data_IF_497268721288
#
_entry.id   IF_497268721288
#
_cell.length_a   1.000
_cell.length_b   1.000
_cell.length_c   1.000
_cell.angle_alpha   90.00
_cell.angle_beta   90.00
_cell.angle_gamma   90.00
#
_symmetry.space_group_name_H-M   'P 1'
#
loop_
_entity.id
_entity.type
_entity.pdbx_description
1 polymer ?
#
# COMPACT_ATOMS: atom_id res chain seq x y z
N UNK A 1 -12.11 -19.28 51.35
CA UNK A 1 -12.88 -18.90 50.23
C UNK A 1 -12.56 -19.54 48.89
N UNK A 2 -12.90 -20.34 48.27
CA UNK A 2 -12.55 -20.66 46.79
C UNK A 2 -13.69 -20.44 45.97
N UNK A 3 -13.81 -19.44 44.95
CA UNK A 3 -14.46 -19.00 43.74
C UNK A 3 -14.54 -19.85 42.77
N UNK A 4 -15.39 -20.90 42.50
CA UNK A 4 -15.69 -21.47 41.48
C UNK A 4 -17.15 -20.71 40.50
N UNK A 5 -16.18 -20.37 39.40
CA UNK A 5 -17.24 -19.81 38.03
C UNK A 5 -17.52 -20.69 36.93
N UNK A 6 -18.17 -21.11 37.01
CA UNK A 6 -19.08 -22.37 36.29
C UNK A 6 -19.13 -20.75 35.06
N UNK A 7 -18.26 -21.44 33.31
CA UNK A 7 -18.63 -20.90 32.19
C UNK A 7 -19.09 -21.81 31.20
N UNK A 8 -20.63 -22.38 30.92
CA UNK A 8 -21.34 -22.69 29.60
C UNK A 8 -20.63 -22.14 28.28
N UNK A 9 -20.13 -23.14 27.58
CA UNK A 9 -19.92 -22.50 26.32
C UNK A 9 -20.40 -23.62 25.13
N UNK A 10 -21.89 -23.21 24.21
CA UNK A 10 -23.05 -23.37 23.33
C UNK A 10 -21.51 -24.55 22.24
N UNK A 11 -21.47 -25.64 21.93
CA UNK A 11 -21.09 -26.31 20.43
C UNK A 11 -21.77 -25.52 19.42
N UNK A 12 -21.31 -25.63 18.26
CA UNK A 12 -22.11 -25.59 17.02
C UNK A 12 -21.70 -26.63 16.50
N UNK A 13 -22.64 -26.63 15.22
CA UNK A 13 -22.86 -27.92 15.25
C UNK A 13 -21.87 -27.73 13.54
N UNK A 14 -21.06 -29.00 13.35
CA UNK A 14 -20.30 -29.88 12.72
C UNK A 14 -21.32 -30.25 11.05
N UNK A 15 -21.13 -29.35 10.12
CA UNK A 15 -21.63 -29.78 8.55
C UNK A 15 -20.86 -30.47 7.62
N UNK A 16 -21.52 -32.12 7.70
CA UNK A 16 -21.16 -32.74 7.28
C UNK A 16 -20.40 -32.46 5.85
N UNK A 17 -19.57 -32.44 4.80
CA UNK A 17 -19.53 -32.48 3.41
C UNK A 17 -18.36 -33.48 3.11
N UNK A 18 -19.51 -34.43 2.73
CA UNK A 18 -18.66 -35.82 1.77
C UNK A 18 -18.44 -35.47 0.31
N UNK A 19 -17.42 -35.82 0.25
CA UNK A 19 -17.55 -35.48 -1.39
C UNK A 19 -17.27 -36.98 -1.50
N UNK A 20 -18.27 -37.04 -2.91
CA UNK A 20 -18.50 -38.51 -3.95
C UNK A 20 -17.47 -38.10 -4.92
N UNK A 21 -16.56 -39.16 -5.42
CA UNK A 21 -16.00 -38.44 -6.68
C UNK A 21 -16.95 -38.84 -8.28
N UNK A 22 -16.54 -38.46 -8.72
CA UNK A 22 -17.13 -38.17 -10.54
C UNK A 22 -15.56 -38.49 -11.26
N UNK A 23 -15.87 -38.88 -12.44
CA UNK A 23 -15.07 -39.56 -13.73
C UNK A 23 -14.17 -38.92 -14.57
N UNK A 24 -13.18 -39.21 -14.80
CA UNK A 24 -12.14 -38.81 -15.74
C UNK A 24 -12.70 -38.94 -17.39
N UNK A 25 -12.82 -37.67 -17.81
CA UNK A 25 -12.84 -37.93 -19.92
C UNK A 25 -12.24 -36.32 -20.14
N UNK A 26 -11.22 -36.12 -21.20
CA UNK A 26 -10.60 -35.38 -21.39
C UNK A 26 -12.08 -34.41 -22.74
N UNK A 27 -11.54 -33.53 -22.97
CA UNK A 27 -11.45 -32.52 -24.15
C UNK A 27 -12.03 -31.44 -24.04
N UNK A 28 -11.46 -30.19 -24.43
CA UNK A 28 -11.66 -29.30 -25.15
C UNK A 28 -11.85 -28.73 -24.89
N UNK A 29 -10.68 -27.17 -24.15
CA UNK A 29 -11.13 -25.78 -23.39
C UNK A 29 -11.44 -25.16 -24.65
N UNK A 30 -12.56 -24.56 -25.37
CA UNK A 30 -12.85 -23.28 -25.96
C UNK A 30 -14.38 -22.63 -24.95
N UNK A 31 -14.25 -21.71 -25.07
CA UNK A 31 -14.99 -20.32 -24.12
C UNK A 31 -14.87 -20.25 -23.44
N UNK A 32 -14.39 -18.84 -23.10
CA UNK A 32 -14.72 -17.85 -22.44
C UNK A 32 -16.20 -17.79 -21.29
N UNK A 33 -15.48 -17.76 -20.21
CA UNK A 33 -16.71 -17.22 -19.01
C UNK A 33 -15.93 -16.19 -17.74
N UNK A 34 -16.09 -15.32 -17.97
CA UNK A 34 -17.00 -14.11 -16.60
C UNK A 34 -15.68 -14.03 -15.80
N UNK A 35 -14.81 -13.68 -15.68
CA UNK A 35 -14.01 -12.51 -14.66
C UNK A 35 -15.33 -11.99 -14.13
N UNK A 36 -16.07 -12.17 -12.83
CA UNK A 36 -16.48 -10.99 -11.97
C UNK A 36 -15.79 -9.86 -11.68
N UNK A 37 -15.94 -9.00 -12.35
CA UNK A 37 -14.89 -7.78 -12.00
C UNK A 37 -15.41 -7.84 -10.45
N UNK A 38 -14.23 -7.64 -9.39
CA UNK A 38 -14.00 -7.56 -7.87
C UNK A 38 -14.38 -5.88 -8.27
N UNK A 39 -15.16 -5.55 -7.55
CA UNK A 39 -15.82 -3.84 -7.23
C UNK A 39 -14.95 -3.07 -6.86
N UNK A 40 -14.39 -1.96 -7.62
CA UNK A 40 -13.50 -1.36 -6.90
C UNK A 40 -14.14 -0.72 -5.67
N UNK A 41 -14.48 -1.00 -4.16
CA UNK A 41 -14.86 -0.19 -3.51
C UNK A 41 -13.96 1.05 -3.12
N UNK A 42 -14.57 2.31 -3.81
CA UNK A 42 -14.33 3.46 -3.79
C UNK A 42 -13.93 3.70 -2.70
N UNK A 43 -12.39 3.77 -2.03
CA UNK A 43 -12.18 4.63 -0.85
C UNK A 43 -13.11 5.84 -0.34
N UNK A 44 -13.93 6.19 0.73
CA UNK A 44 -14.09 7.29 0.71
C UNK A 44 -13.20 7.92 1.89
N UNK A 45 -12.51 8.76 1.32
CA UNK A 45 -12.03 9.56 2.27
C UNK A 45 -12.45 10.86 3.20
N UNK A 46 -12.73 10.97 4.08
CA UNK A 46 -13.16 12.08 4.98
C UNK A 46 -12.33 13.28 5.39
N UNK A 47 -12.96 14.48 5.17
CA UNK A 47 -11.88 15.16 6.09
C UNK A 47 -11.52 15.52 7.29
N UNK A 48 -12.05 14.92 7.97
CA UNK A 48 -11.34 13.87 9.82
C UNK A 48 -10.07 13.17 8.96
N UNK A 49 -9.97 12.00 8.11
CA UNK A 49 -8.48 11.79 7.74
C UNK A 49 -7.93 12.32 7.36
N UNK A 50 -8.35 13.37 6.94
CA UNK A 50 -7.55 14.46 5.66
C UNK A 50 -6.38 15.03 6.84
N UNK A 51 -7.41 15.63 7.87
CA UNK A 51 -7.05 16.39 8.77
C UNK A 51 -5.85 15.79 9.51
N UNK A 52 -6.57 14.95 9.79
CA UNK A 52 -5.43 13.56 10.99
C UNK A 52 -4.00 13.32 10.01
N UNK A 53 -4.21 12.82 9.31
CA UNK A 53 -2.88 12.48 8.22
C UNK A 53 -2.09 13.57 8.06
N UNK A 54 -2.98 14.76 8.24
CA UNK A 54 -1.80 15.79 7.37
C UNK A 54 -1.66 17.03 8.72
N UNK A 55 -2.19 16.58 9.86
CA UNK A 55 -2.04 17.81 10.56
C UNK A 55 -0.58 18.11 11.03
N UNK A 56 0.61 17.08 11.08
CA UNK A 56 2.03 16.98 11.07
C UNK A 56 2.48 17.43 10.07
N UNK A 57 2.36 17.12 8.98
CA UNK A 57 2.85 17.07 7.62
C UNK A 57 2.69 18.07 6.98
N UNK A 58 1.11 18.67 7.23
CA UNK A 58 0.94 19.68 6.27
C UNK A 58 0.76 20.55 6.83
N UNK A 59 0.87 20.96 8.23
CA UNK A 59 1.41 21.82 9.40
C UNK A 59 -0.51 22.49 9.50
N UNK A 60 -1.53 21.26 9.24
CA UNK A 60 -2.41 21.77 9.25
C UNK A 60 -3.07 22.00 10.28
N UNK A 61 -4.13 23.75 10.97
CA UNK A 61 -4.69 24.15 11.59
C UNK A 61 -6.26 24.52 11.80
N UNK A 62 -7.16 23.53 11.99
CA UNK A 62 -9.16 24.00 12.22
C UNK A 62 -8.53 25.35 12.64
N UNK A 63 -9.11 26.21 11.91
CA UNK A 63 -9.38 28.07 11.97
C UNK A 63 -11.11 28.13 12.44
N UNK A 64 -12.00 27.18 11.88
CA UNK A 64 -13.19 27.43 11.93
C UNK A 64 -13.72 26.74 10.64
N UNK A 65 -15.89 26.87 10.49
CA UNK A 65 -16.36 26.25 10.16
C UNK A 65 -16.97 24.83 10.51
N UNK A 66 -17.03 24.67 11.24
CA UNK A 66 -17.91 23.70 12.89
C UNK A 66 -17.13 22.06 12.44
N UNK A 67 -17.62 21.66 13.51
CA UNK A 67 -17.35 20.12 13.83
C UNK A 67 -17.11 19.19 12.83
N UNK A 68 -17.81 19.54 11.53
CA UNK A 68 -18.36 18.95 10.44
C UNK A 68 -17.20 18.15 9.74
N UNK A 69 -16.03 17.69 10.02
CA UNK A 69 -15.05 16.67 9.92
C UNK A 69 -15.64 15.67 9.17
N UNK A 70 -16.57 15.18 8.91
CA UNK A 70 -17.18 13.95 8.51
C UNK A 70 -17.43 14.03 6.91
N UNK A 71 -17.04 15.26 5.98
CA UNK A 71 -17.88 15.59 5.09
C UNK A 71 -16.40 14.42 4.14
N UNK A 72 -17.39 13.85 3.14
CA UNK A 72 -16.30 12.93 2.62
C UNK A 72 -15.85 13.97 1.06
N UNK A 73 -14.45 13.66 0.82
CA UNK A 73 -13.87 14.68 -0.52
C UNK A 73 -13.94 13.55 -1.49
N UNK A 74 -15.06 13.82 -2.82
CA UNK A 74 -15.42 12.70 -3.40
C UNK A 74 -14.14 12.99 -4.91
N UNK A 75 -13.73 13.48 -4.77
CA UNK A 75 -12.42 13.85 -5.95
C UNK A 75 -10.94 14.26 -4.97
N UNK A 76 -10.04 13.32 -5.54
CA UNK A 76 -8.49 12.83 -4.65
C UNK A 76 -7.86 13.95 -5.26
N UNK A 77 -8.20 15.59 -5.58
CA UNK A 77 -7.69 16.37 -5.69
C UNK A 77 -7.93 17.59 -5.54
N UNK A 78 -7.09 18.67 -5.29
CA UNK A 78 -7.34 20.17 -4.82
C UNK A 78 -7.44 20.83 -5.60
N UNK A 79 -8.59 22.02 -5.59
CA UNK A 79 -8.86 23.02 -6.79
C UNK A 79 -8.26 24.14 -6.14
N UNK A 80 -7.78 25.20 -6.84
CA UNK A 80 -7.81 26.11 -6.94
C UNK A 80 -8.95 27.46 -7.22
N UNK A 81 -10.17 27.86 -6.80
CA UNK A 81 -11.38 29.13 -7.01
C UNK A 81 -11.34 30.08 -7.80
N UNK A 82 -10.45 30.38 -8.09
CA UNK A 82 -9.96 31.55 -8.51
C UNK A 82 -11.44 32.14 -9.87
N UNK A 83 -11.45 31.34 -11.04
CA UNK A 83 -12.52 31.40 -11.77
C UNK A 83 -14.21 31.12 -11.07
N UNK A 84 -14.18 30.31 -10.23
CA UNK A 84 -15.13 30.07 -9.37
C UNK A 84 -15.44 31.58 -8.43
N UNK A 85 -14.41 32.20 -7.68
CA UNK A 85 -14.50 33.36 -7.40
C UNK A 85 -14.69 34.63 -8.28
N UNK A 86 -14.02 34.36 -9.63
CA UNK A 86 -14.82 35.70 -10.35
C UNK A 86 -16.11 35.32 -10.73
N UNK A 87 -17.41 34.09 -10.59
CA UNK A 87 -18.58 34.53 -10.76
C UNK A 87 -18.72 32.96 -12.03
N UNK A 88 -17.60 32.06 -12.33
CA UNK A 88 -17.64 31.59 -13.53
C UNK A 88 -17.59 30.29 -12.50
N UNK A 89 -19.11 29.49 -12.62
CA UNK A 89 -19.44 28.31 -11.69
C UNK A 89 -19.84 26.92 -12.48
N UNK A 90 -19.55 26.90 -14.11
CA UNK A 90 -20.21 26.02 -15.06
C UNK A 90 -18.92 24.69 -15.07
N UNK A 91 -17.91 25.15 -14.93
CA UNK A 91 -16.79 23.80 -14.51
C UNK A 91 -16.08 23.82 -13.17
N UNK A 92 -17.03 24.46 -12.10
CA UNK A 92 -16.47 24.52 -10.50
C UNK A 92 -16.73 22.83 -10.13
N UNK A 93 -15.14 22.86 -9.36
CA UNK A 93 -15.07 21.29 -9.26
C UNK A 93 -14.99 21.43 -7.87
N UNK A 94 -16.78 21.66 -7.40
CA UNK A 94 -17.04 21.36 -5.45
C UNK A 94 -16.68 20.38 -5.19
N UNK A 95 -16.30 19.04 -6.05
CA UNK A 95 -16.46 17.92 -4.93
C UNK A 95 -15.18 17.79 -4.46
N UNK A 96 -13.66 18.45 -4.89
CA UNK A 96 -12.45 18.96 -4.37
C UNK A 96 -12.13 19.69 -3.00
N UNK A 97 -10.87 19.18 -2.59
CA UNK A 97 -10.56 20.45 -1.36
C UNK A 97 -10.38 21.89 -2.21
N UNK A 98 -11.08 23.05 -1.24
CA UNK A 98 -11.02 23.85 -2.05
C UNK A 98 -9.55 24.45 -1.40
N UNK A 99 -8.45 25.19 -2.49
CA UNK A 99 -7.24 26.07 -1.77
C UNK A 99 -7.07 27.64 -1.85
N UNK A 100 -7.22 28.26 -0.71
CA UNK A 100 -7.26 29.60 -0.63
C UNK A 100 -6.14 30.13 -0.69
N UNK A 101 -5.57 31.11 -1.71
CA UNK A 101 -4.17 31.37 -1.93
C UNK A 101 -4.03 33.23 -1.66
N UNK A 102 -2.92 33.45 -1.66
CA UNK A 102 -3.10 34.86 -2.32
C UNK A 102 -3.79 35.57 -3.43
N UNK A 103 -3.48 35.01 -4.34
CA UNK A 103 -4.66 35.44 -5.49
C UNK A 103 -5.97 35.81 -5.21
N UNK A 104 -6.76 34.56 -4.54
CA UNK A 104 -8.16 34.31 -4.35
C UNK A 104 -8.29 35.29 -3.14
N UNK A 105 -7.67 35.37 -2.15
CA UNK A 105 -7.50 36.21 -1.58
C UNK A 105 -7.76 37.60 -1.87
N UNK A 106 -6.39 38.38 -2.55
CA UNK A 106 -6.45 39.49 -3.46
C UNK A 106 -7.51 39.88 -3.89
N UNK A 107 -8.12 38.83 -4.85
CA UNK A 107 -9.60 39.21 -5.45
C UNK A 107 -10.83 39.16 -4.83
N UNK A 108 -10.77 39.02 -4.01
CA UNK A 108 -12.22 38.77 -3.30
C UNK A 108 -12.26 39.85 -2.13
N UNK A 109 -10.99 40.49 -1.86
CA UNK A 109 -10.99 42.03 -1.02
C UNK A 109 -10.58 43.16 -2.43
N UNK A 110 -10.41 42.96 -3.43
CA UNK A 110 -11.11 44.05 -4.09
C UNK A 110 -12.32 44.18 -4.63
N UNK A 111 -13.38 43.23 -4.14
CA UNK A 111 -14.78 43.27 -4.84
C UNK A 111 -15.43 44.09 -3.74
N UNK A 112 -16.52 45.00 -4.25
CA UNK A 112 -17.59 45.34 -3.41
C UNK A 112 -18.15 44.30 -2.46
N UNK A 113 -18.63 44.77 -0.84
CA UNK A 113 -19.34 44.00 -0.27
C UNK A 113 -20.57 43.01 -0.71
N UNK A 114 -21.28 43.61 -1.37
CA UNK A 114 -22.58 43.06 -2.14
C UNK A 114 -21.95 41.92 -3.01
N UNK A 115 -21.09 42.33 -3.64
CA UNK A 115 -20.88 41.05 -4.64
C UNK A 115 -19.63 40.43 -4.12
N UNK A 116 -19.01 40.20 -3.13
CA UNK A 116 -18.26 39.77 -2.34
C UNK A 116 -19.34 38.56 -1.25
N UNK A 117 -20.58 38.89 -1.37
CA UNK A 117 -21.68 38.32 -0.11
C UNK A 117 -22.41 36.87 -1.40
N UNK A 118 -22.63 38.21 -2.31
CA UNK A 118 -23.13 37.08 -3.63
C UNK A 118 -22.58 35.94 -4.07
N UNK A 119 -21.26 36.13 -4.00
CA UNK A 119 -20.48 35.08 -4.83
C UNK A 119 -19.78 34.29 -3.61
N UNK A 120 -19.64 34.10 -2.56
CA UNK A 120 -19.78 33.59 -1.15
C UNK A 120 -20.32 32.62 -1.18
N UNK A 121 -21.84 33.02 -1.24
CA UNK A 121 -23.33 32.10 -1.12
C UNK A 121 -23.23 31.17 -1.97
N UNK A 122 -23.00 31.79 -3.60
CA UNK A 122 -22.83 30.80 -4.70
C UNK A 122 -21.94 29.53 -4.32
N UNK A 123 -20.61 30.13 -3.71
CA UNK A 123 -19.60 29.38 -3.29
C UNK A 123 -20.05 28.40 -2.76
N UNK A 124 -20.43 28.61 -1.26
CA UNK A 124 -20.90 27.43 -0.34
C UNK A 124 -21.89 26.61 -0.77
N UNK A 125 -22.76 27.00 -1.19
CA UNK A 125 -24.47 26.42 -1.76
C UNK A 125 -24.15 25.41 -2.81
N UNK A 126 -22.47 25.25 -2.98
CA UNK A 126 -22.02 23.86 -3.75
C UNK A 126 -21.55 22.82 -2.94
N UNK A 127 -21.94 22.69 -1.55
CA UNK A 127 -21.67 21.75 -0.83
C UNK A 127 -20.25 21.24 -0.78
N UNK A 128 -19.20 22.14 -0.74
CA UNK A 128 -17.78 21.63 -0.80
C UNK A 128 -17.35 21.09 0.06
N UNK A 129 -15.96 19.95 0.48
CA UNK A 129 -15.70 19.62 1.71
C UNK A 129 -15.09 20.32 2.27
N UNK A 130 -14.21 20.99 2.10
CA UNK A 130 -13.72 21.77 3.01
C UNK A 130 -12.71 22.82 2.28
N UNK A 131 -12.43 23.68 3.14
CA UNK A 131 -11.36 24.93 2.70
C UNK A 131 -10.25 25.02 3.21
N UNK A 132 -9.12 25.16 2.56
CA UNK A 132 -7.46 25.22 3.35
C UNK A 132 -6.61 26.78 2.84
N UNK A 133 -6.54 27.27 3.97
CA UNK A 133 -5.92 28.77 3.95
C UNK A 133 -4.58 28.30 3.68
N UNK A 134 -3.62 28.96 2.90
CA UNK A 134 -2.33 28.82 2.85
C UNK A 134 -1.23 29.56 3.13
N UNK A 135 -0.21 29.95 3.93
CA UNK A 135 0.38 30.86 3.97
C UNK A 135 0.05 31.21 5.34
N UNK A 136 -0.76 31.11 6.18
CA UNK A 136 -0.98 31.48 7.58
C UNK A 136 -1.76 32.60 7.56
N UNK A 137 -2.49 32.50 6.06
CA UNK A 137 -3.43 33.59 5.79
C UNK A 137 -4.63 34.09 6.89
N UNK A 138 -4.51 35.12 7.31
CA UNK A 138 -6.47 35.31 7.59
C UNK A 138 -7.61 35.25 6.89
N UNK A 139 -8.50 34.45 6.68
CA UNK A 139 -9.40 35.10 5.92
C UNK A 139 -10.42 36.20 6.71
N UNK A 140 -11.19 36.46 5.44
CA UNK A 140 -12.24 37.69 6.05
C UNK A 140 -13.35 37.32 7.09
N UNK A 141 -13.62 37.54 7.67
CA UNK A 141 -14.56 37.76 8.72
C UNK A 141 -16.30 36.93 8.18
N UNK A 142 -16.19 37.51 6.78
CA UNK A 142 -17.36 37.08 6.29
C UNK A 142 -17.32 35.97 5.84
N UNK A 143 -16.18 35.57 5.12
CA UNK A 143 -16.03 33.70 4.95
C UNK A 143 -15.92 33.01 6.30
N UNK A 144 -15.15 33.41 7.30
CA UNK A 144 -15.28 32.22 8.29
C UNK A 144 -17.39 32.40 8.97
N UNK A 145 -18.14 33.38 8.87
CA UNK A 145 -19.40 33.31 9.00
C UNK A 145 -19.81 32.48 8.38
N UNK A 146 -19.63 32.62 6.94
CA UNK A 146 -20.69 31.87 5.79
C UNK A 146 -20.21 30.10 5.97
N UNK A 147 -18.83 30.07 6.14
CA UNK A 147 -18.39 28.67 6.27
C UNK A 147 -18.87 28.10 7.49
N UNK A 148 -19.31 28.83 9.14
CA UNK A 148 -19.74 27.99 9.90
C UNK A 148 -21.51 27.85 9.68
N UNK A 149 -22.36 29.01 8.62
CA UNK A 149 -23.17 29.04 8.12
C UNK A 149 -23.61 27.18 7.66
N UNK A 150 -22.43 27.28 6.51
CA UNK A 150 -22.94 26.60 5.74
C UNK A 150 -22.41 24.80 6.20
N UNK A 151 -21.66 24.87 7.47
CA UNK A 151 -21.18 23.87 8.27
C UNK A 151 -19.49 23.37 7.03
N UNK A 152 -18.63 23.91 6.47
CA UNK A 152 -17.83 24.05 5.83
C UNK A 152 -16.41 23.99 6.83
N UNK A 153 -15.30 22.49 7.49
CA UNK A 153 -14.52 23.05 7.65
C UNK A 153 -13.39 24.05 6.78
N UNK A 154 -13.11 25.09 7.65
CA UNK A 154 -11.89 25.49 7.60
C UNK A 154 -10.49 24.87 8.14
N UNK A 155 -9.34 24.66 6.95
CA UNK A 155 -7.78 24.62 7.71
C UNK A 155 -6.96 25.64 6.86
N UNK A 156 -6.27 25.90 8.29
CA UNK A 156 -4.95 26.76 7.47
C UNK A 156 -3.44 26.07 7.70
N UNK A 157 -2.69 26.30 6.76
CA UNK A 157 -1.32 25.55 6.55
C UNK A 157 -0.05 26.84 6.61
N UNK A 158 1.19 26.94 6.96
CA UNK A 158 1.91 27.47 6.83
C UNK A 158 2.52 27.43 5.60
N UNK A 159 2.12 26.51 4.99
CA UNK A 159 2.77 25.41 3.77
C UNK A 159 2.66 26.97 2.42
N UNK A 160 3.34 27.24 1.68
CA UNK A 160 3.47 27.69 0.65
C UNK A 160 2.58 26.63 -0.58
N UNK A 161 1.58 27.35 -0.83
CA UNK A 161 -0.03 26.99 -2.04
C UNK A 161 0.69 26.30 -2.85
N UNK A 162 1.83 26.06 -3.78
CA UNK A 162 2.53 25.01 -4.63
C UNK A 162 2.69 23.59 -4.19
N UNK A 163 3.58 24.10 -2.70
CA UNK A 163 3.93 23.20 -1.77
C UNK A 163 2.93 22.42 -1.27
N UNK A 164 1.64 22.96 -0.89
CA UNK A 164 0.62 22.11 0.02
C UNK A 164 0.15 21.16 -1.19
N UNK A 165 -0.17 21.76 -2.00
CA UNK A 165 -1.22 21.18 -3.14
C UNK A 165 -0.23 19.58 -3.39
N UNK A 166 0.95 19.62 -3.67
CA UNK A 166 1.64 18.81 -4.14
C UNK A 166 1.73 17.55 -3.44
N UNK A 167 2.41 18.29 -1.69
CA UNK A 167 2.17 17.40 -0.32
C UNK A 167 0.82 16.55 -0.73
N UNK A 168 -0.26 17.59 -0.36
CA UNK A 168 -1.32 17.21 -0.13
C UNK A 168 -1.63 16.54 -1.01
N UNK A 169 -2.25 16.27 -2.37
CA UNK A 169 -1.52 15.68 -3.48
C UNK A 169 -1.94 14.05 -3.29
N UNK A 170 0.05 13.48 -2.87
CA UNK A 170 1.11 12.87 -2.81
C UNK A 170 0.10 12.25 -1.37
N UNK A 171 -0.53 12.45 -0.57
CA UNK A 171 -0.84 12.28 0.75
C UNK A 171 -2.69 11.64 0.79
N UNK A 172 -2.90 12.19 -0.35
CA UNK A 172 -4.43 11.51 -0.22
C UNK A 172 -4.68 10.55 -1.54
N UNK A 173 -3.52 10.48 -1.86
CA UNK A 173 -3.48 9.41 -2.88
C UNK A 173 -2.81 8.28 -2.17
N UNK A 174 -1.83 8.30 -1.21
CA UNK A 174 -1.53 7.10 -0.75
C UNK A 174 -2.59 6.61 0.61
N UNK A 175 -3.21 7.59 0.86
CA UNK A 175 -4.62 7.25 1.51
C UNK A 175 -5.90 6.30 0.96
N UNK A 176 -5.83 6.62 -0.08
CA UNK A 176 -6.72 6.26 -1.21
C UNK A 176 -6.33 4.69 -1.99
N UNK A 177 -5.13 4.83 -1.64
CA UNK A 177 -4.45 3.61 -2.27
C UNK A 177 -4.58 2.67 -2.45
N UNK A 178 -4.73 1.31 -3.48
CA UNK A 178 -5.27 0.21 -3.23
C UNK A 178 -4.61 -0.73 -2.09
N UNK A 179 -5.17 -1.34 -0.94
CA UNK A 179 -4.19 -2.23 -0.21
C UNK A 179 -4.64 -3.60 -0.18
N UNK A 180 -3.94 -4.38 -0.39
CA UNK A 180 -4.37 -5.85 0.35
C UNK A 180 -3.95 -6.64 1.31
N UNK A 181 -3.48 -7.42 1.78
CA UNK A 181 -2.85 -8.30 2.95
C UNK A 181 -2.25 -9.51 2.41
N UNK A 182 -0.86 -9.53 2.18
CA UNK A 182 -0.19 -11.11 2.53
C UNK A 182 0.46 -11.66 3.36
N UNK A 183 -0.45 -12.71 3.18
CA UNK A 183 0.32 -13.66 4.59
C UNK A 183 1.83 -14.00 4.31
N UNK A 184 2.57 -13.94 5.19
CA UNK A 184 4.12 -14.16 4.65
C UNK A 184 5.20 -12.47 5.39
N UNK A 185 6.29 -12.88 5.94
CA UNK A 185 7.28 -12.42 6.21
C UNK A 185 7.83 -11.69 5.11
N UNK A 186 8.44 -10.17 5.35
CA UNK A 186 8.91 -9.52 4.78
C UNK A 186 10.05 -9.10 4.61
N UNK A 187 11.14 -9.37 3.93
CA UNK A 187 12.41 -8.41 4.40
C UNK A 187 13.54 -7.94 3.04
N UNK A 188 14.11 -6.48 3.57
CA UNK A 188 15.04 -6.09 2.28
C UNK A 188 16.48 -6.87 2.90
N UNK A 189 16.80 -7.54 1.46
CA UNK A 189 18.19 -8.04 1.26
C UNK A 189 18.71 -6.99 -0.04
N UNK A 190 19.70 -5.89 0.88
CA UNK A 190 20.11 -5.20 -0.01
C UNK A 190 19.81 -4.45 -0.98
N UNK A 191 18.63 -4.16 -0.54
CA UNK A 191 17.71 -3.54 -1.56
C UNK A 191 16.78 -3.96 -2.25
N UNK A 192 16.38 -4.88 -2.36
CA UNK A 192 15.93 -5.90 -2.85
C UNK A 192 14.57 -6.23 -1.65
N UNK A 193 13.32 -6.16 -2.03
CA UNK A 193 12.35 -6.75 -1.34
C UNK A 193 11.26 -8.18 -1.46
N UNK A 194 11.76 -8.61 -0.42
CA UNK A 194 11.75 -9.87 -0.56
C UNK A 194 10.37 -10.41 0.18
N UNK A 195 9.49 -11.42 -0.48
CA UNK A 195 8.25 -11.17 0.51
C UNK A 195 8.24 -12.93 0.23
N UNK A 196 8.41 -13.51 1.79
CA UNK A 196 8.38 -15.11 2.27
C UNK A 196 7.23 -15.57 2.47
N UNK A 197 6.55 -16.46 1.43
CA UNK A 197 4.89 -17.10 1.78
C UNK A 197 5.54 -18.36 2.02
N UNK A 198 4.08 -19.11 2.49
CA UNK A 198 4.82 -20.82 2.83
C UNK A 198 3.80 -21.01 3.78
N UNK A 199 3.43 -22.24 4.30
CA UNK A 199 2.32 -22.94 5.32
C UNK A 199 2.79 -22.49 6.88
N UNK A 200 2.10 -22.25 7.43
CA UNK A 200 2.25 -21.71 9.13
C UNK A 200 3.46 -22.93 9.60
N UNK A 201 4.61 -22.50 10.03
CA UNK A 201 5.42 -23.32 10.54
C UNK A 201 6.96 -23.78 9.64
N UNK A 202 6.72 -23.76 8.54
CA UNK A 202 7.48 -24.08 7.58
C UNK A 202 8.89 -23.19 7.76
N UNK A 203 9.14 -22.11 8.53
CA UNK A 203 10.60 -21.89 8.99
C UNK A 203 10.53 -19.98 8.66
N UNK A 204 9.53 -19.80 8.07
CA UNK A 204 9.47 -18.39 7.45
C UNK A 204 9.90 -17.11 8.63
N UNK A 205 9.76 -17.29 9.80
CA UNK A 205 10.42 -16.10 10.56
C UNK A 205 11.75 -16.46 11.14
N UNK A 206 11.57 -17.90 10.92
CA UNK A 206 13.13 -18.30 11.38
C UNK A 206 14.17 -18.24 10.33
N UNK A 207 13.40 -17.91 8.98
CA UNK A 207 14.35 -17.67 7.69
C UNK A 207 15.08 -16.15 7.70
N UNK A 208 13.96 -15.47 7.98
CA UNK A 208 13.77 -13.78 8.28
C UNK A 208 15.09 -13.44 9.12
N UNK A 209 14.87 -14.14 10.52
CA UNK A 209 15.85 -13.99 11.40
C UNK A 209 16.82 -13.81 11.15
N UNK A 210 17.43 -15.23 10.73
CA UNK A 210 19.04 -15.67 10.47
C UNK A 210 19.26 -14.66 8.83
N UNK A 211 18.18 -13.65 7.89
CA UNK A 211 19.01 -12.97 7.57
C UNK A 211 18.92 -11.53 8.14
N UNK A 212 18.07 -11.12 9.06
CA UNK A 212 18.38 -10.33 10.02
C UNK A 212 19.86 -9.95 10.44
N UNK A 213 20.14 -11.24 11.11
CA UNK A 213 21.44 -11.78 11.67
C UNK A 213 22.73 -11.32 10.68
N UNK A 214 22.39 -11.57 9.52
CA UNK A 214 23.60 -11.07 8.24
C UNK A 214 23.31 -9.85 7.73
N UNK A 215 22.36 -9.00 8.53
CA UNK A 215 22.90 -7.31 8.55
C UNK A 215 21.34 -7.22 7.48
N UNK A 216 20.69 -7.90 6.91
CA UNK A 216 18.98 -7.37 6.15
C UNK A 216 18.59 -6.91 7.30
N UNK A 217 17.17 -7.07 6.51
CA UNK A 217 16.31 -5.39 7.16
C UNK A 217 14.79 -6.27 6.73
N UNK A 218 13.90 -6.25 8.34
CA UNK A 218 12.70 -6.66 8.78
C UNK A 218 11.64 -5.67 8.06
N UNK A 219 10.67 -5.87 6.90
CA UNK A 219 10.23 -4.76 6.71
C UNK A 219 8.56 -5.07 7.47
N UNK A 220 8.04 -6.60 7.26
CA UNK A 220 7.02 -6.88 8.25
C UNK A 220 7.32 -8.43 8.42
N UNK A 221 6.64 -9.11 9.48
CA UNK A 221 6.07 -10.61 9.72
C UNK A 221 4.97 -11.08 9.57
N UNK A 222 4.70 -12.09 9.76
CA UNK A 222 3.34 -12.72 9.43
C UNK A 222 2.13 -12.23 8.16
N UNK A 223 1.66 -10.62 8.55
CA UNK A 223 0.96 -10.01 7.87
C UNK A 223 1.43 -8.86 7.35
N UNK A 224 1.63 -8.89 5.60
CA UNK A 224 2.04 -7.99 5.24
C UNK A 224 1.34 -6.88 4.43
N UNK A 225 1.29 -5.50 5.19
CA UNK A 225 0.17 -5.21 3.64
C UNK A 225 0.76 -4.50 2.05
N UNK A 226 0.14 -4.76 1.50
CA UNK A 226 0.73 -4.29 -0.02
C UNK A 226 0.09 -3.59 -0.39
N UNK A 227 0.24 -2.26 -1.25
CA UNK A 227 -0.20 -1.40 -1.47
C UNK A 227 0.36 -0.73 -3.08
N UNK A 228 -0.13 -0.51 -4.42
CA UNK A 228 0.67 0.11 -5.50
C UNK A 228 0.63 1.81 -5.19
N UNK A 229 1.81 2.05 -5.31
CA UNK A 229 2.13 3.50 -5.43
C UNK A 229 1.85 4.15 -6.97
N UNK A 230 1.88 5.28 -6.92
CA UNK A 230 1.41 6.19 -7.99
C UNK A 230 2.47 5.56 -9.70
N UNK A 231 3.43 5.24 -9.06
CA UNK A 231 4.63 4.72 -10.51
C UNK A 231 4.18 3.52 -10.42
N UNK A 232 3.28 2.68 -9.68
CA UNK A 232 2.88 1.01 -10.26
C UNK A 232 3.78 0.60 -9.34
N UNK A 233 4.38 0.46 -8.43
CA UNK A 233 5.60 -0.16 -7.94
C UNK A 233 4.34 -0.89 -6.65
N UNK A 234 4.92 -1.96 -6.45
CA UNK A 234 4.34 -2.52 -4.98
C UNK A 234 4.98 -2.50 -3.66
N UNK A 235 4.40 -1.84 -2.73
CA UNK A 235 5.02 -1.36 -1.38
C UNK A 235 4.77 -2.09 -0.89
N UNK A 236 5.49 -3.25 0.22
CA UNK A 236 4.86 -3.83 1.35
C UNK A 236 5.75 -2.96 2.45
N UNK A 237 4.27 -2.87 3.65
CA UNK A 237 5.03 -2.70 5.02
C UNK A 237 4.17 -3.33 5.82
N UNK A 238 4.23 -3.61 6.86
CA UNK A 238 4.07 -4.03 8.16
C UNK A 238 2.48 -3.42 8.84
N UNK A 239 1.88 -4.32 9.16
CA UNK A 239 0.64 -3.66 10.05
C UNK A 239 1.19 -2.94 11.03
N UNK A 240 -0.18 -1.64 11.53
CA UNK A 240 0.96 -1.06 12.58
C UNK A 240 0.62 -1.49 13.83
N UNK A 241 0.21 -2.92 14.66
CA UNK A 241 0.18 -3.49 15.37
C UNK A 241 1.60 -4.39 15.67
N UNK A 242 1.91 -4.73 14.54
CA UNK A 242 3.17 -5.39 14.57
C UNK A 242 4.53 -5.03 14.11
N UNK A 243 4.17 -4.09 13.70
CA UNK A 243 5.13 -2.97 13.22
C UNK A 243 6.64 -3.37 14.20
N UNK A 244 7.88 -3.66 13.19
CA UNK A 244 9.01 -4.19 14.28
C UNK A 244 8.66 -5.41 14.72
N UNK A 245 7.65 -5.94 15.81
CA UNK A 245 7.88 -7.36 15.93
C UNK A 245 7.64 -8.36 15.37
N UNK A 246 8.65 -9.22 15.65
CA UNK A 246 8.46 -10.90 15.33
C UNK A 246 8.38 -11.82 16.08
N UNK A 247 7.47 -13.18 15.83
CA UNK A 247 7.27 -13.89 16.55
C UNK A 247 7.82 -15.21 16.90
N UNK A 248 8.75 -15.61 17.49
CA UNK A 248 9.38 -16.97 17.43
C UNK A 248 8.91 -18.28 18.17
N UNK A 249 9.02 -19.43 17.38
CA UNK A 249 7.99 -20.80 18.11
C UNK A 249 9.64 -20.54 19.10
N UNK A 250 8.92 -20.68 19.86
CA UNK A 250 10.00 -21.54 21.62
C UNK A 250 10.48 -20.09 22.01
N UNK A 251 10.74 -18.98 21.58
CA UNK A 251 11.29 -17.66 22.07
C UNK A 251 9.59 -16.65 22.51
N UNK A 252 9.20 -16.86 21.69
CA UNK A 252 7.87 -15.80 21.65
C UNK A 252 7.68 -14.42 21.13
N UNK A 253 7.66 -13.32 21.51
CA UNK A 253 7.55 -12.10 20.38
C UNK A 253 8.77 -11.72 20.98
N UNK A 254 9.62 -10.84 19.94
CA UNK A 254 10.47 -10.32 20.02
C UNK A 254 10.02 -8.52 19.22
N UNK A 255 11.24 -7.47 19.81
CA UNK A 255 11.30 -6.64 18.97
C UNK A 255 12.36 -6.14 18.38
N UNK A 256 12.28 -6.34 16.81
CA UNK A 256 13.69 -6.34 16.28
C UNK A 256 14.80 -5.80 16.51
N UNK A 257 14.07 -4.43 16.39
CA UNK A 257 15.35 -2.82 16.69
C UNK A 257 15.76 -2.93 18.07
N UNK A 258 15.27 -3.26 18.74
CA UNK A 258 15.82 -3.41 20.03
C UNK A 258 17.15 -4.42 20.39
N UNK A 259 17.06 -5.64 19.17
CA UNK A 259 18.17 -6.63 19.46
C UNK A 259 19.06 -6.41 18.48
N UNK A 260 18.57 -5.62 17.63
CA UNK A 260 19.95 -6.05 15.80
C UNK A 260 19.92 -4.83 16.03
N UNK A 261 19.37 -3.18 16.23
CA UNK A 261 19.70 -1.97 16.23
C UNK A 261 18.73 -1.48 14.85
N UNK A 262 18.69 0.06 14.94
CA UNK A 262 17.71 0.08 13.96
C UNK A 262 17.77 0.57 12.21
N UNK A 263 19.06 -0.28 12.02
CA UNK A 263 19.45 -0.98 10.36
C UNK A 263 18.80 -1.89 10.26
N UNK A 264 18.36 -3.12 11.18
CA UNK A 264 17.73 -4.44 11.10
C UNK A 264 16.05 -3.94 10.92
N UNK A 265 15.75 -2.83 10.51
CA UNK A 265 13.99 -2.51 10.41
C UNK A 265 13.72 -1.76 8.69
N UNK A 266 12.93 -2.08 7.86
CA UNK A 266 12.34 -0.98 7.46
C UNK A 266 10.94 -0.48 7.89
N UNK A 267 10.78 0.95 7.50
CA UNK A 267 8.92 1.02 7.31
C UNK A 267 8.03 0.82 6.55
N UNK A 268 9.13 0.44 5.21
CA UNK A 268 8.29 0.40 3.80
C UNK A 268 9.27 -0.11 2.57
N UNK A 269 9.09 -1.24 2.18
CA UNK A 269 9.76 -1.68 1.26
C UNK A 269 9.28 -1.78 0.08
N UNK A 270 9.99 -1.72 -1.66
CA UNK A 270 9.28 -2.25 -2.88
C UNK A 270 9.21 -4.05 -2.57
N UNK A 271 8.29 -4.43 -2.99
CA UNK A 271 8.39 -5.73 -3.39
C UNK A 271 8.99 -6.14 -4.73
N UNK A 272 9.77 -6.85 -5.01
CA UNK A 272 10.39 -7.30 -5.81
C UNK A 272 10.58 -8.52 -6.12
N UNK A 273 10.50 -9.34 -5.54
CA UNK A 273 10.68 -10.61 -5.18
C UNK A 273 9.75 -11.51 -4.63
N UNK A 274 8.91 -12.67 -4.89
CA UNK A 274 7.59 -13.40 -4.18
C UNK A 274 8.36 -14.43 -4.02
N UNK A 275 8.91 -15.24 -2.73
CA UNK A 275 9.86 -16.86 -2.78
C UNK A 275 8.51 -17.72 -2.38
N UNK A 276 7.87 -18.56 -2.60
CA UNK A 276 7.05 -19.32 -1.87
C UNK A 276 7.67 -20.75 -1.20
N UNK A 277 8.22 -20.84 0.14
CA UNK A 277 8.47 -22.33 0.85
C UNK A 277 7.84 -22.64 1.12
N UNK A 278 7.72 -24.35 0.70
CA UNK A 278 7.70 -25.42 0.61
C UNK A 278 8.27 -26.71 1.19
N UNK A 279 7.47 -27.73 1.73
CA UNK A 279 8.25 -29.04 2.13
C UNK A 279 7.96 -29.64 0.61
N UNK A 280 9.33 -30.45 0.38
CA UNK A 280 9.65 -31.07 -0.97
C UNK A 280 8.53 -32.74 -0.63
N UNK A 281 7.69 -32.29 -1.90
CA UNK A 281 6.64 -33.19 -2.40
C UNK A 281 7.65 -34.21 -3.07
N UNK A 282 7.58 -35.43 -2.51
CA UNK A 282 8.65 -37.01 -2.88
C UNK A 282 8.71 -37.33 -4.93
N UNK A 283 7.49 -36.73 -5.66
CA UNK A 283 7.36 -36.59 -6.47
C UNK A 283 7.10 -35.04 -7.84
N UNK A 284 7.62 -34.30 -7.64
CA UNK A 284 7.13 -32.76 -8.06
C UNK A 284 8.92 -32.34 -8.51
N UNK A 285 9.20 -32.43 -9.52
CA UNK A 285 10.22 -32.09 -10.26
C UNK A 285 10.19 -30.60 -10.18
N UNK A 286 10.85 -29.94 -9.19
CA UNK A 286 11.35 -28.48 -8.67
C UNK A 286 12.23 -28.08 -10.15
N UNK A 287 11.55 -26.95 -10.56
CA UNK A 287 12.54 -26.38 -12.51
C UNK A 287 13.76 -26.56 -11.94
N UNK A 288 14.93 -27.34 -12.60
CA UNK A 288 15.99 -27.48 -12.08
C UNK A 288 16.93 -26.56 -12.97
N UNK A 289 15.77 -25.79 -13.80
CA UNK A 289 16.93 -24.94 -15.22
C UNK A 289 16.69 -23.47 -14.83
N UNK A 290 16.11 -23.27 -14.02
CA UNK A 290 15.91 -21.58 -13.43
C UNK A 290 15.34 -20.60 -14.91
N UNK A 291 15.41 -20.93 -15.91
CA UNK A 291 14.93 -20.50 -17.22
C UNK A 291 13.76 -20.08 -17.26
N UNK A 292 12.70 -20.53 -16.67
CA UNK A 292 11.44 -19.91 -16.70
C UNK A 292 11.08 -18.88 -15.71
N UNK A 293 10.56 -18.02 -15.87
CA UNK A 293 10.29 -16.40 -14.74
C UNK A 293 9.14 -16.53 -14.75
N UNK A 294 8.44 -17.04 -13.75
CA UNK A 294 7.17 -17.09 -13.64
C UNK A 294 7.00 -15.96 -12.49
N UNK A 295 5.93 -15.52 -12.56
CA UNK A 295 5.12 -14.07 -12.11
C UNK A 295 3.83 -14.15 -11.21
N UNK A 296 3.89 -13.66 -10.49
CA UNK A 296 2.65 -13.36 -10.16
C UNK A 296 1.51 -11.83 -9.85
N UNK A 297 0.33 -11.93 -10.18
CA UNK A 297 -0.17 -10.67 -10.22
C UNK A 297 -0.68 -9.97 -9.00
N UNK A 298 -0.08 -8.89 -8.31
CA UNK A 298 -0.54 -8.48 -6.87
C UNK A 298 -0.84 -6.88 -7.52
N UNK A 299 -2.26 -6.35 -7.18
CA UNK A 299 -2.34 -5.37 -7.38
C UNK A 299 -2.70 -4.74 -8.90
N UNK A 300 -2.69 -5.55 -10.16
CA UNK A 300 -2.10 -5.12 -11.32
C UNK A 300 -1.07 -5.29 -12.13
N UNK A 301 -0.19 -5.47 -10.95
CA UNK A 301 1.81 -5.82 -11.37
C UNK A 301 2.20 -6.69 -11.27
N UNK A 302 2.64 -7.62 -11.99
CA UNK A 302 3.32 -8.47 -11.82
C UNK A 302 4.52 -8.72 -11.51
N UNK A 303 5.02 -9.63 -10.50
CA UNK A 303 6.29 -9.62 -9.48
C UNK A 303 6.37 -11.24 -10.08
N UNK A 304 7.68 -11.35 -9.52
CA UNK A 304 8.64 -11.63 -9.96
C UNK A 304 8.00 -13.23 -8.94
N UNK A 305 7.90 -14.53 -9.27
CA UNK A 305 7.76 -15.36 -8.47
C UNK A 305 8.11 -16.74 -8.08
N UNK A 306 9.12 -17.46 -7.22
CA UNK A 306 9.63 -18.43 -7.26
C UNK A 306 9.00 -19.28 -6.18
N UNK A 307 9.54 -20.48 -6.34
CA UNK A 307 9.30 -21.61 -5.19
C UNK A 307 10.34 -22.68 -4.64
N UNK A 308 10.67 -22.85 -3.60
CA UNK A 308 11.78 -23.28 -2.90
C UNK A 308 11.14 -24.26 -2.23
N UNK A 309 12.21 -25.88 -2.00
CA UNK A 309 11.58 -26.50 -1.36
C UNK A 309 12.72 -26.24 0.31
N UNK A 310 12.25 -26.59 1.45
CA UNK A 310 12.99 -26.52 2.92
C UNK A 310 12.62 -27.61 2.97
N UNK A 311 14.04 -28.20 3.37
CA UNK A 311 15.18 -29.40 3.77
C UNK A 311 15.73 -29.70 5.16
N UNK A 312 16.04 -30.55 5.56
CA UNK A 312 16.94 -30.54 6.83
C UNK A 312 17.95 -30.43 6.30
N UNK A 313 19.15 -29.54 7.31
CA UNK A 313 20.20 -28.96 7.10
C UNK A 313 20.77 -28.24 5.56
N UNK A 314 19.11 -27.70 4.95
CA UNK A 314 19.58 -26.44 3.75
C UNK A 314 19.59 -25.29 4.38
N UNK A 315 20.41 -24.51 4.39
CA UNK A 315 20.84 -23.36 4.99
C UNK A 315 19.55 -22.32 4.23
N UNK A 316 17.94 -21.73 4.44
CA UNK A 316 17.26 -21.44 3.88
C UNK A 316 17.65 -19.72 3.49
N UNK A 317 18.44 -18.91 4.45
CA UNK A 317 18.61 -17.70 4.50
C UNK A 317 19.34 -17.82 3.57
N UNK A 318 20.55 -18.65 3.66
CA UNK A 318 21.43 -18.40 2.01
C UNK A 318 20.85 -18.44 1.18
N UNK A 319 19.82 -19.48 0.41
CA UNK A 319 19.06 -19.44 -0.61
C UNK A 319 18.40 -18.20 -1.08
N UNK A 320 17.70 -18.10 0.04
CA UNK A 320 16.79 -16.80 -0.25
C UNK A 320 17.55 -15.81 -0.81
N UNK A 321 18.62 -15.32 0.01
CA UNK A 321 19.77 -14.17 -0.51
C UNK A 321 20.24 -14.10 -1.49
N UNK A 322 20.84 -15.10 -2.00
CA UNK A 322 20.86 -15.95 -3.32
C UNK A 322 20.30 -15.60 -4.77
N UNK A 323 19.08 -16.20 -4.40
CA UNK A 323 17.46 -15.46 -5.07
C UNK A 323 17.19 -13.57 -5.16
N UNK A 324 17.48 -13.17 -4.23
CA UNK A 324 17.18 -11.58 -4.10
C UNK A 324 18.57 -11.04 -4.96
N UNK A 325 19.96 -11.55 -4.85
CA UNK A 325 20.99 -11.18 -5.65
C UNK A 325 20.62 -11.17 -6.63
N UNK A 326 20.38 -12.70 -7.35
CA UNK A 326 20.05 -13.15 -8.92
C UNK A 326 18.74 -12.23 -9.23
N UNK A 327 17.98 -11.80 -8.58
CA UNK A 327 17.03 -10.78 -9.05
C UNK A 327 17.20 -9.43 -9.19
N UNK A 328 17.84 -9.01 -8.09
CA UNK A 328 19.01 -7.88 -8.85
C UNK A 328 19.65 -7.56 -9.98
N UNK A 329 20.78 -8.60 -10.04
CA UNK A 329 21.14 -9.45 -11.29
C UNK A 329 20.21 -8.96 -12.62
N UNK A 330 19.39 -9.46 -12.29
CA UNK A 330 18.30 -9.32 -13.78
C UNK A 330 17.70 -8.23 -13.35
N UNK A 331 17.66 -7.44 -12.73
CA UNK A 331 16.76 -6.01 -12.85
C UNK A 331 17.75 -4.80 -13.26
N UNK A 332 19.39 -5.34 -13.28
CA UNK A 332 20.55 -5.02 -13.75
C UNK A 332 20.81 -4.69 -15.13
N UNK A 333 19.78 -5.81 -15.73
CA UNK A 333 19.98 -6.75 -17.14
C UNK A 333 20.81 -7.90 -17.65
N UNK A 334 21.41 -8.09 -16.40
CA UNK A 334 22.45 -9.46 -16.02
C UNK A 334 21.47 -10.78 -15.84
N UNK A 335 21.11 -11.51 -17.05
CA UNK A 335 20.67 -12.82 -16.87
C UNK A 335 21.58 -14.34 -16.98
N UNK A 336 22.42 -14.46 -15.89
CA UNK A 336 23.30 -15.57 -16.37
C UNK A 336 22.72 -16.68 -16.66
N UNK A 337 21.55 -16.80 -16.40
CA UNK A 337 21.02 -18.51 -17.11
C UNK A 337 20.55 -18.00 -18.12
N UNK A 338 20.52 -17.23 -19.36
CA UNK A 338 20.39 -17.10 -20.26
C UNK A 338 21.64 -16.79 -21.26
N UNK A 339 22.88 -16.25 -19.97
CA UNK A 339 24.17 -16.39 -20.92
C UNK A 339 25.11 -17.76 -20.64
N UNK A 340 24.88 -18.69 -20.30
CA UNK A 340 24.93 -19.75 -19.76
C UNK A 340 24.38 -21.01 -20.45
N UNK A 341 23.04 -20.72 -21.13
CA UNK A 341 22.71 -21.51 -22.25
C UNK A 341 23.46 -21.18 -23.56
N UNK A 342 23.29 -19.32 -23.71
CA UNK A 342 23.90 -19.22 -24.95
C UNK A 342 25.32 -19.78 -25.01
N UNK A 343 25.96 -19.44 -23.83
CA UNK A 343 27.15 -20.66 -23.69
C UNK A 343 27.33 -21.75 -24.29
N UNK A 344 26.05 -22.76 -23.63
CA UNK A 344 25.90 -24.27 -24.13
C UNK A 344 26.02 -24.22 -25.34
N UNK A 345 24.57 -23.60 -25.81
CA UNK A 345 24.42 -23.44 -27.44
C UNK A 345 25.71 -23.21 -28.54
N UNK A 346 26.54 -22.35 -28.24
CA UNK A 346 27.87 -22.18 -29.07
C UNK A 346 28.92 -23.64 -28.76
N UNK A 347 28.94 -24.36 -27.78
CA UNK A 347 29.67 -25.81 -27.54
C UNK A 347 29.28 -26.69 -28.21
N UNK A 348 27.81 -26.54 -27.97
CA UNK A 348 27.33 -27.91 -28.81
C UNK A 348 27.07 -27.96 -30.16
N UNK A 349 26.96 -26.25 -30.87
CA UNK A 349 27.26 -26.51 -32.37
C UNK A 349 28.29 -26.36 -33.02
N UNK A 350 29.32 -26.27 -32.24
CA UNK A 350 30.68 -26.50 -32.77
C UNK A 350 31.18 -27.66 -32.35
N UNK A 351 30.75 -28.37 -31.72
CA UNK A 351 30.50 -29.84 -31.36
C UNK A 351 30.02 -30.84 -33.14
N UNK A 352 28.64 -30.07 -33.48
CA UNK A 352 28.07 -30.60 -34.95
C UNK A 352 28.52 -30.73 -35.90
N UNK A 353 30.26 -29.79 -36.15
CA UNK A 353 30.66 -29.30 -37.50
C UNK A 353 31.89 -29.62 -37.40
N UNK A 354 32.21 -30.91 -36.66
CA UNK A 354 33.47 -32.06 -36.34
C UNK A 354 32.76 -33.35 -37.12
#
# INVERSE_FOLDING_TARGET
MRFRITSRVKALPKSNWKCKPLPRKQRSYRSCRRHKQIGRKTVELTVQQFFESGHETLGLKIVGGGPNLDRIIREIALNRPGLALAGFFQYFAYRRIQVIGLAEIAYLKSLTQEEQNERLDKFFSKQIPCIVVTRNRQLMPNVLKRAEAFGVPVLRTAMITGAFINAATIMMENLCSPRVRAQGTMVDILGIGVLLEGEPGIGKSETALALIERGHSLVADDITVLRRDNAGAILGSAVEITRYHMEIRGLGIIHVPSLFGVASMRSEMKLDLIIRLHHPQGDVEDDRTGLAVQYRDVLNTKIPFITLPVGAGRDMAHVVEVAALNQKLKQLGHDAAKELDEKMMMVLSRKHSK
#
